data_IF_406042399777
#
_entry.id   IF_406042399777
#
_cell.length_a   1.000
_cell.length_b   1.000
_cell.length_c   1.000
_cell.angle_alpha   90.00
_cell.angle_beta   90.00
_cell.angle_gamma   90.00
#
_symmetry.space_group_name_H-M   'P 1'
#
loop_
_entity.id
_entity.type
_entity.pdbx_description
1 polymer ?
#
# COMPACT_ATOMS: atom_id res chain seq x y z
N UNK A 1 -15.75 15.51 -20.74
CA UNK A 1 -15.68 17.03 -19.58
C UNK A 1 -14.37 17.46 -19.38
N UNK A 2 -14.14 18.36 -19.31
CA UNK A 2 -12.75 18.98 -18.73
C UNK A 2 -12.54 19.14 -17.57
N UNK A 3 -11.09 18.23 -17.37
CA UNK A 3 -10.60 18.22 -15.90
C UNK A 3 -10.65 19.05 -15.32
N UNK A 4 -10.68 19.58 -13.70
CA UNK A 4 -10.63 20.81 -12.82
C UNK A 4 -9.67 20.12 -11.92
N UNK A 5 -8.35 20.62 -12.23
CA UNK A 5 -7.24 21.19 -11.40
C UNK A 5 -7.46 22.40 -10.15
N UNK A 6 -7.48 21.85 -8.82
CA UNK A 6 -7.88 22.86 -7.87
C UNK A 6 -6.44 23.59 -7.29
N UNK A 7 -5.35 22.94 -7.83
CA UNK A 7 -3.93 22.94 -6.82
C UNK A 7 -3.77 23.08 -5.15
N UNK A 8 -4.47 22.49 -4.84
CA UNK A 8 -4.55 22.50 -3.50
C UNK A 8 -3.78 21.42 -2.61
N UNK A 9 -2.69 21.59 -2.89
CA UNK A 9 -1.86 20.58 -2.20
C UNK A 9 -1.66 20.72 -0.10
N UNK A 10 -2.52 21.04 0.02
CA UNK A 10 -3.09 20.60 1.66
C UNK A 10 -4.80 19.90 1.93
N UNK A 11 -4.75 19.13 1.10
CA UNK A 11 -6.47 19.19 1.10
C UNK A 11 -6.78 19.04 2.59
N UNK A 12 -8.36 19.28 2.99
CA UNK A 12 -9.01 19.25 4.25
C UNK A 12 -9.94 18.09 4.03
N UNK A 13 -10.31 16.67 4.75
CA UNK A 13 -11.33 15.94 5.25
C UNK A 13 -12.07 15.80 4.04
N UNK A 14 -13.25 17.47 4.57
CA UNK A 14 -14.14 17.80 3.53
C UNK A 14 -13.50 18.00 1.90
N UNK A 15 -12.20 18.88 1.72
CA UNK A 15 -12.45 18.41 0.13
C UNK A 15 -11.75 17.35 -0.55
N UNK A 16 -11.34 16.40 0.16
CA UNK A 16 -11.18 14.64 -0.12
C UNK A 16 -12.56 14.38 -0.39
N UNK A 17 -13.71 14.33 0.46
CA UNK A 17 -14.71 13.88 0.14
C UNK A 17 -15.35 14.69 -1.20
N UNK A 18 -15.13 16.04 -1.30
CA UNK A 18 -15.65 16.50 -2.76
C UNK A 18 -15.04 15.63 -4.13
N UNK A 19 -13.84 15.76 -3.83
CA UNK A 19 -12.86 15.47 -4.58
C UNK A 19 -13.55 13.99 -4.83
N UNK A 20 -13.56 12.85 -4.19
CA UNK A 20 -14.11 11.39 -4.10
C UNK A 20 -15.49 11.30 -4.97
N UNK A 21 -16.05 12.37 -4.97
CA UNK A 21 -17.41 12.55 -5.74
C UNK A 21 -17.39 13.21 -6.77
N UNK A 22 -16.22 14.08 -7.44
CA UNK A 22 -16.20 14.19 -8.87
C UNK A 22 -14.96 13.42 -9.49
N UNK A 23 -15.60 12.94 -10.57
CA UNK A 23 -14.54 12.12 -10.99
C UNK A 23 -13.09 13.47 -12.18
N UNK A 24 -14.14 14.59 -12.53
CA UNK A 24 -13.44 15.67 -12.59
C UNK A 24 -12.10 16.47 -11.85
N UNK A 25 -13.13 16.28 -11.14
CA UNK A 25 -11.72 17.42 -10.23
C UNK A 25 -10.45 16.46 -9.51
N UNK A 26 -9.58 17.29 -9.79
CA UNK A 26 -8.03 16.73 -9.29
C UNK A 26 -7.42 17.99 -7.92
N UNK A 27 -6.93 17.36 -7.35
CA UNK A 27 -5.92 18.22 -6.58
C UNK A 27 -4.59 19.30 -7.43
N UNK A 28 -4.12 18.21 -8.48
CA UNK A 28 -3.25 18.32 -8.88
C UNK A 28 -2.82 17.47 -10.26
N UNK A 29 -1.72 18.21 -11.58
CA UNK A 29 -1.97 16.85 -12.56
C UNK A 29 -1.33 16.15 -12.69
N UNK A 30 -0.57 15.57 -11.60
CA UNK A 30 0.42 14.70 -11.81
C UNK A 30 0.71 14.03 -9.94
N UNK A 31 1.06 12.91 -9.91
CA UNK A 31 1.10 12.49 -8.72
C UNK A 31 0.34 12.74 -7.54
N UNK A 32 -0.79 12.77 -7.73
CA UNK A 32 -2.10 13.25 -6.32
C UNK A 32 -2.30 12.56 -5.56
N UNK A 33 -1.81 11.35 -6.14
CA UNK A 33 -2.02 10.16 -4.77
C UNK A 33 -1.21 10.39 -3.54
N UNK A 34 0.06 10.96 -4.30
CA UNK A 34 1.31 11.30 -3.03
C UNK A 34 1.25 12.17 -2.16
N UNK A 35 0.12 13.53 -2.47
CA UNK A 35 -0.71 14.37 -1.81
C UNK A 35 -1.46 13.58 -0.37
N UNK A 36 -2.02 12.52 -0.73
CA UNK A 36 -2.93 11.76 -0.04
C UNK A 36 -1.94 10.56 0.92
N UNK A 37 -0.85 10.87 1.15
CA UNK A 37 0.04 9.40 1.32
C UNK A 37 0.02 10.07 2.99
N UNK A 38 -0.95 9.71 3.82
CA UNK A 38 -0.79 10.29 5.29
C UNK A 38 -1.55 9.60 6.25
N UNK A 39 -1.00 9.46 7.68
CA UNK A 39 -2.24 9.05 8.52
C UNK A 39 -3.53 9.49 8.60
N UNK A 40 -3.42 10.81 8.43
CA UNK A 40 -4.51 12.06 8.84
C UNK A 40 -5.88 11.84 7.54
N UNK A 41 -5.18 11.50 6.37
CA UNK A 41 -6.23 11.07 5.69
C UNK A 41 -6.79 9.53 5.48
N UNK A 42 -6.12 8.57 6.18
CA UNK A 42 -6.72 7.12 6.28
C UNK A 42 -8.02 7.37 6.55
N UNK A 43 -8.91 8.04 7.85
CA UNK A 43 -10.09 8.46 7.95
C UNK A 43 -11.45 8.26 6.57
N UNK A 44 -11.01 9.53 6.13
CA UNK A 44 -11.44 10.19 4.93
C UNK A 44 -11.44 9.36 3.72
N UNK A 45 -10.11 8.47 3.25
CA UNK A 45 -9.81 7.74 2.24
C UNK A 45 -10.79 6.19 2.29
N UNK A 46 -11.12 5.90 3.80
CA UNK A 46 -11.84 5.04 4.22
C UNK A 46 -13.04 5.11 4.17
N UNK A 47 -13.61 6.40 4.21
CA UNK A 47 -15.07 6.70 4.19
C UNK A 47 -15.48 6.69 2.98
N UNK A 48 -14.67 7.15 1.96
CA UNK A 48 -14.96 6.92 0.21
C UNK A 48 -14.62 5.47 0.02
N UNK A 49 -13.85 4.86 0.43
CA UNK A 49 -13.76 3.12 -0.47
C UNK A 49 -14.62 2.18 0.05
N UNK A 50 -15.34 2.96 1.37
CA UNK A 50 -16.44 1.98 1.74
C UNK A 50 -17.60 2.25 0.99
N UNK A 51 -18.17 3.60 0.27
CA UNK A 51 -19.29 3.96 -0.60
C UNK A 51 -19.11 3.27 -1.99
N UNK A 52 -20.17 2.54 -2.28
CA UNK A 52 -20.54 2.08 -3.63
C UNK A 52 -20.64 2.99 -4.72
N UNK A 53 -21.13 3.95 -4.08
CA UNK A 53 -21.77 5.34 -5.04
C UNK A 53 -20.70 6.17 -5.22
N UNK A 54 -19.81 5.89 -4.33
CA UNK A 54 -18.55 7.27 -4.73
C UNK A 54 -17.76 6.46 -6.04
N UNK A 55 -17.23 7.41 -7.17
CA UNK A 55 -16.83 7.29 -8.30
C UNK A 55 -15.51 6.56 -8.05
N UNK A 56 -14.70 7.42 -7.08
CA UNK A 56 -13.36 7.36 -6.92
C UNK A 56 -13.06 6.13 -5.86
N UNK A 57 -14.08 5.52 -5.50
CA UNK A 57 -14.14 4.22 -4.61
C UNK A 57 -12.82 3.44 -4.76
N UNK A 58 -12.50 2.76 -5.61
CA UNK A 58 -11.26 2.10 -6.22
C UNK A 58 -9.77 2.71 -6.05
N UNK A 59 -9.78 4.26 -7.00
CA UNK A 59 -9.04 4.74 -6.28
C UNK A 59 -8.31 5.45 -4.92
N UNK A 60 -9.29 5.45 -4.08
CA UNK A 60 -9.14 6.02 -2.93
C UNK A 60 -8.61 4.53 -1.54
N UNK A 61 -9.54 3.30 -2.33
CA UNK A 61 -8.44 2.18 -2.00
C UNK A 61 -7.57 1.52 -2.32
N UNK A 62 -7.29 2.26 -3.60
CA UNK A 62 -5.38 1.89 -4.46
C UNK A 62 -4.73 2.52 -3.51
N UNK A 63 -4.86 4.21 -3.18
CA UNK A 63 -3.98 5.23 -1.92
C UNK A 63 -3.98 4.74 -1.18
N UNK A 64 -5.11 3.68 -0.17
CA UNK A 64 -4.84 3.46 0.57
C UNK A 64 -3.82 1.93 0.92
N UNK A 65 -3.91 1.21 -0.06
CA UNK A 65 -2.68 0.17 -0.36
C UNK A 65 -1.51 0.35 -0.79
N UNK A 66 -1.40 1.90 -1.88
CA UNK A 66 -0.10 2.31 -1.57
C UNK A 66 0.98 2.58 -0.44
N UNK A 67 0.00 3.26 0.30
CA UNK A 67 0.53 4.07 1.69
C UNK A 67 0.91 2.64 2.72
N UNK A 68 0.09 1.85 2.63
CA UNK A 68 0.39 0.98 3.44
C UNK A 68 1.53 -0.20 3.16
N UNK A 69 1.65 -0.22 2.03
CA UNK A 69 2.79 -0.80 1.37
C UNK A 69 4.27 -0.25 1.47
N UNK A 70 3.91 1.29 1.08
CA UNK A 70 5.43 2.10 1.99
C UNK A 70 5.84 2.07 3.20
N UNK A 71 4.87 2.26 3.93
CA UNK A 71 5.02 2.00 5.51
C UNK A 71 5.77 1.10 5.34
N UNK A 72 5.10 -0.29 5.50
CA UNK A 72 5.93 -1.48 5.72
C UNK A 72 7.53 -2.13 5.04
N UNK A 73 7.21 -1.44 3.79
CA UNK A 73 8.31 -1.68 3.05
C UNK A 73 9.62 -0.74 3.30
N UNK A 74 9.15 0.37 3.97
CA UNK A 74 10.19 0.71 4.52
C UNK A 74 10.23 1.16 5.96
N UNK A 75 9.50 0.20 6.44
CA UNK A 75 9.15 -0.08 7.99
C UNK A 75 9.27 1.23 9.10
N UNK A 76 8.26 2.10 8.34
CA UNK A 76 7.78 3.77 9.04
C UNK A 76 7.10 3.34 10.18
N UNK A 77 7.60 2.91 10.90
CA UNK A 77 6.93 2.11 12.58
C UNK A 77 5.81 2.59 13.18
N UNK A 78 5.61 4.55 13.15
CA UNK A 78 4.82 5.65 13.32
C UNK A 78 3.56 5.12 12.07
N UNK A 79 3.37 4.99 10.69
CA UNK A 79 2.81 4.85 10.32
C UNK A 79 1.67 3.64 10.60
N UNK A 80 2.74 2.45 10.25
CA UNK A 80 3.15 1.45 10.77
C UNK A 80 1.46 1.04 12.15
N UNK A 81 1.95 1.32 13.33
CA UNK A 81 1.20 1.84 14.18
C UNK A 81 -0.23 2.50 14.22
N UNK A 82 -0.20 3.62 13.37
CA UNK A 82 -1.17 4.30 13.31
C UNK A 82 -2.16 3.68 12.15
N UNK A 83 -2.04 2.85 11.30
CA UNK A 83 -2.56 1.56 10.65
C UNK A 83 -3.56 0.76 11.20
N UNK A 84 -2.44 0.08 12.35
CA UNK A 84 -3.00 -0.85 13.43
C UNK A 84 -3.96 -0.20 13.94
N UNK A 85 -4.05 0.79 14.41
CA UNK A 85 -4.92 1.57 15.11
C UNK A 85 -6.31 1.12 14.70
N UNK A 86 -6.18 2.01 13.05
CA UNK A 86 -7.39 1.88 12.60
C UNK A 86 -7.74 0.40 12.16
N UNK A 87 -7.26 -0.43 12.05
CA UNK A 87 -7.53 -1.29 11.68
C UNK A 87 -8.44 -2.13 12.35
N UNK A 88 -8.02 -2.55 13.71
CA UNK A 88 -8.61 -2.59 15.06
C UNK A 88 -9.97 -1.95 15.54
N UNK A 89 -10.44 -0.59 14.93
CA UNK A 89 -11.40 0.04 15.22
C UNK A 89 -12.24 -0.09 13.75
N UNK A 90 -11.97 -0.81 12.79
CA UNK A 90 -12.74 -0.43 11.22
C UNK A 90 -13.62 -1.81 11.38
N UNK A 91 -14.93 -1.00 11.27
CA UNK A 91 -15.96 -2.18 10.70
C UNK A 91 -16.41 -2.06 9.47
N UNK A 92 -16.72 -2.64 8.36
CA UNK A 92 -17.01 -2.84 7.42
C UNK A 92 -17.41 -4.04 6.69
N UNK A 93 -18.70 -4.14 6.05
CA UNK A 93 -19.27 -5.02 5.28
C UNK A 93 -18.39 -4.81 3.81
N UNK A 94 -17.74 -4.03 3.34
CA UNK A 94 -17.23 -4.09 1.97
C UNK A 94 -15.69 -5.32 1.25
N UNK A 95 -16.59 -5.69 0.63
CA UNK A 95 -15.41 -6.82 0.60
C UNK A 95 -14.17 -6.59 0.40
N UNK A 96 -13.80 -4.84 -0.49
CA UNK A 96 -12.70 -4.28 -0.88
C UNK A 96 -12.36 -4.25 0.07
N UNK A 97 -13.07 -3.76 1.16
CA UNK A 97 -11.96 -2.70 1.93
C UNK A 97 -11.32 -4.01 3.55
N UNK A 98 -12.59 -4.88 3.34
CA UNK A 98 -12.03 -6.16 4.19
C UNK A 98 -10.65 -6.79 3.53
N UNK A 99 -10.84 -6.54 2.23
CA UNK A 99 -9.55 -7.31 1.78
C UNK A 99 -8.11 -6.40 1.85
N UNK A 100 -8.52 -5.20 2.04
CA UNK A 100 -7.39 -3.86 2.35
C UNK A 100 -7.02 -4.31 3.39
N UNK A 101 -8.33 -4.88 4.26
CA UNK A 101 -7.81 -4.76 6.26
C UNK A 101 -6.79 -5.93 6.24
N UNK A 102 -7.09 -7.15 5.42
CA UNK A 102 -6.50 -8.69 5.43
C UNK A 102 -5.07 -7.92 4.69
N UNK A 103 -4.79 -7.74 3.88
CA UNK A 103 -3.62 -7.23 3.59
C UNK A 103 -2.84 -6.52 4.75
N UNK A 104 -3.07 -5.48 4.81
CA UNK A 104 -2.52 -4.83 6.04
C UNK A 104 -1.96 -5.75 7.31
N UNK A 105 -2.95 -6.30 7.63
CA UNK A 105 -2.82 -7.56 8.85
C UNK A 105 -1.61 -8.39 8.69
N UNK A 106 -1.60 -8.66 7.42
CA UNK A 106 -0.36 -9.63 7.01
C UNK A 106 0.86 -8.56 6.89
N UNK A 107 0.84 -7.14 6.49
CA UNK A 107 2.10 -6.42 6.27
C UNK A 107 2.61 -6.13 7.61
N UNK A 108 1.32 -5.98 9.08
CA UNK A 108 2.16 -5.83 10.21
C UNK A 108 2.71 -7.21 10.60
N UNK A 109 1.74 -8.35 10.10
CA UNK A 109 2.68 -9.64 10.90
C UNK A 109 4.17 -9.59 10.22
N UNK A 110 4.61 -9.26 9.19
CA UNK A 110 5.92 -8.72 8.59
C UNK A 110 6.54 -8.50 9.37
N UNK A 111 6.47 -7.42 10.28
CA UNK A 111 6.89 -6.35 11.32
C UNK A 111 7.61 -7.09 12.66
N UNK A 112 6.86 -7.98 12.72
CA UNK A 112 6.97 -8.59 13.83
C UNK A 112 7.75 -9.88 13.90
N UNK A 113 9.35 -10.32 13.68
CA UNK A 113 9.73 -11.47 13.29
C UNK A 113 10.71 -11.53 14.83
N UNK A 114 11.23 -12.84 14.83
CA UNK A 114 11.68 -14.02 14.17
C UNK A 114 10.31 -15.18 14.19
N UNK A 115 10.20 -15.02 12.52
CA UNK A 115 9.17 -16.41 12.14
C UNK A 115 9.97 -17.06 11.15
N UNK A 116 9.81 -18.05 11.04
CA UNK A 116 10.28 -18.99 9.82
C UNK A 116 9.67 -18.68 7.96
N UNK A 117 10.20 -18.43 7.33
CA UNK A 117 9.91 -18.15 6.07
C UNK A 117 10.11 -19.33 4.94
N UNK A 118 8.79 -20.23 4.76
CA UNK A 118 8.79 -21.02 3.33
C UNK A 118 9.08 -20.38 2.24
N UNK A 119 9.27 -21.05 0.89
CA UNK A 119 8.84 -20.39 -0.03
C UNK A 119 7.53 -19.59 -0.90
N UNK A 120 6.64 -20.42 -0.20
CA UNK A 120 4.97 -19.67 -0.54
C UNK A 120 5.03 -18.53 0.17
N UNK A 121 5.05 -18.78 1.66
CA UNK A 121 5.11 -17.39 2.41
C UNK A 121 6.01 -16.27 1.81
N UNK A 122 7.29 -16.39 1.44
CA UNK A 122 8.06 -15.46 0.81
C UNK A 122 7.84 -15.03 -0.36
N UNK A 123 6.88 -15.63 -1.31
CA UNK A 123 6.37 -15.61 -2.38
C UNK A 123 5.20 -14.08 -1.96
N UNK A 124 4.24 -14.62 -1.21
CA UNK A 124 3.17 -13.78 -0.51
C UNK A 124 3.52 -12.70 0.07
N UNK A 125 4.53 -12.59 0.47
CA UNK A 125 5.63 -11.26 1.58
C UNK A 125 5.96 -10.92 0.41
N UNK A 126 6.93 -10.90 -1.03
CA UNK A 126 7.31 -10.56 -2.11
C UNK A 126 6.03 -9.80 -3.40
N UNK A 127 5.07 -10.64 -3.35
CA UNK A 127 3.74 -9.66 -3.82
C UNK A 127 3.49 -8.96 -2.75
N UNK A 128 3.59 -8.46 -1.73
CA UNK A 128 2.52 -8.02 -0.74
C UNK A 128 3.60 -6.39 -0.46
N UNK A 129 4.95 -6.49 -0.82
CA UNK A 129 5.93 -5.41 -0.38
C UNK A 129 6.51 -4.90 -1.53
N UNK A 130 6.23 -5.42 -2.78
CA UNK A 130 6.92 -5.21 -4.20
C UNK A 130 5.35 -4.77 -4.65
N UNK A 131 4.67 -5.10 -4.62
CA UNK A 131 3.19 -5.09 -5.79
C UNK A 131 1.70 -4.16 -4.90
N UNK A 132 2.06 -4.90 -3.54
CA UNK A 132 0.75 -4.58 -3.12
C UNK A 132 -0.18 -4.70 -3.57
N UNK A 133 -1.42 -3.66 -3.32
CA UNK A 133 -3.00 -3.60 -4.07
C UNK A 133 -2.51 -2.88 -5.04
N UNK A 134 -3.26 -3.19 -6.29
CA UNK A 134 -3.36 -2.71 -7.56
C UNK A 134 -2.25 -1.81 -8.07
N UNK A 135 -1.01 -2.09 -7.77
CA UNK A 135 0.28 -1.84 -8.90
C UNK A 135 -0.17 -2.88 -9.72
N UNK A 136 0.52 -3.02 -11.02
CA UNK A 136 0.64 -3.82 -11.57
C UNK A 136 2.41 -4.11 -11.95
N UNK A 137 2.86 -5.19 -11.98
CA UNK A 137 4.47 -5.92 -12.25
C UNK A 137 4.28 -7.27 -12.09
N UNK A 138 5.34 -7.49 -12.55
CA UNK A 138 6.18 -9.36 -12.40
C UNK A 138 6.69 -8.96 -11.83
N UNK A 139 6.59 -10.06 -10.59
CA UNK A 139 7.84 -10.31 -9.70
C UNK A 139 8.83 -11.84 -10.14
N UNK A 140 9.99 -11.50 -10.10
CA UNK A 140 10.61 -12.46 -10.63
C UNK A 140 11.22 -13.07 -9.40
N UNK A 141 11.96 -13.92 -9.07
CA UNK A 141 12.71 -15.01 -8.69
C UNK A 141 14.34 -15.05 -9.22
N UNK A 142 15.60 -14.23 -8.22
CA UNK A 142 16.39 -14.22 -8.54
C UNK A 142 17.44 -15.35 -8.50
N UNK A 143 17.94 -16.08 -9.40
CA UNK A 143 18.30 -17.58 -9.23
C UNK A 143 19.30 -18.03 -8.79
N UNK A 144 20.46 -16.80 -8.53
CA UNK A 144 21.54 -17.15 -7.65
C UNK A 144 21.44 -15.74 -7.03
N UNK A 145 20.94 -16.96 -5.43
CA UNK A 145 20.89 -16.17 -4.11
C UNK A 145 22.00 -16.64 -2.91
N UNK A 146 21.85 -16.40 -1.94
CA UNK A 146 22.46 -16.79 -0.43
C UNK A 146 21.42 -17.90 -0.31
N UNK A 147 22.10 -19.36 0.20
CA UNK A 147 21.51 -20.22 0.78
C UNK A 147 19.84 -19.88 1.27
N UNK A 148 20.45 -19.52 2.65
CA UNK A 148 19.33 -18.32 3.41
C UNK A 148 18.50 -17.24 2.95
N UNK A 149 17.98 -16.98 2.28
CA UNK A 149 17.68 -16.00 1.27
C UNK A 149 16.66 -15.99 0.67
N UNK A 150 15.56 -15.47 0.89
CA UNK A 150 15.05 -15.77 -0.34
C UNK A 150 14.89 -14.00 -1.41
N UNK A 151 15.49 -14.25 -2.76
CA UNK A 151 15.21 -12.72 -3.08
C UNK A 151 14.53 -12.69 -4.40
N UNK A 152 13.56 -12.00 -4.39
CA UNK A 152 12.70 -11.39 -5.22
C UNK A 152 12.73 -9.79 -5.89
N UNK A 153 12.98 -9.71 -7.45
CA UNK A 153 13.12 -8.27 -8.44
C UNK A 153 11.75 -7.97 -8.47
N UNK A 154 11.69 -6.64 -8.84
CA UNK A 154 10.36 -6.46 -9.69
C UNK A 154 11.13 -5.28 -10.57
N UNK A 155 10.59 -5.52 -11.92
CA UNK A 155 10.92 -4.53 -13.13
C UNK A 155 9.82 -3.72 -13.67
N UNK A 156 9.69 -2.55 -12.80
CA UNK A 156 8.43 -1.31 -13.78
C UNK A 156 9.22 -0.66 -14.39
N UNK A 157 8.84 1.32 -14.55
CA UNK A 157 10.12 1.89 -14.59
C UNK A 157 11.08 1.75 -13.76
N UNK A 158 11.40 1.06 -12.58
CA UNK A 158 11.98 0.75 -11.35
C UNK A 158 12.48 -0.30 -11.74
N UNK A 159 13.63 -0.83 -11.40
CA UNK A 159 14.29 -1.54 -10.73
C UNK A 159 14.30 -2.08 -9.47
N UNK A 160 13.47 -3.15 -8.83
CA UNK A 160 13.35 -3.15 -6.96
C UNK A 160 13.92 -4.23 -7.09
N UNK A 161 14.26 -4.71 -5.23
CA UNK A 161 14.67 -5.88 -5.35
C UNK A 161 14.56 -6.17 -3.44
N UNK A 162 13.83 -6.88 -3.45
CA UNK A 162 13.63 -7.27 -1.92
C UNK A 162 14.53 -8.77 -1.24
N UNK A 163 14.88 -8.69 -0.56
CA UNK A 163 15.22 -9.95 0.51
C UNK A 163 15.12 -10.39 1.36
N UNK A 164 14.66 -11.30 1.84
CA UNK A 164 13.91 -12.47 3.03
C UNK A 164 14.80 -13.37 3.43
N UNK A 165 15.44 -13.02 5.24
CA UNK A 165 15.78 -14.32 5.39
C UNK A 165 14.82 -15.39 5.90
N UNK A 166 15.35 -16.63 5.48
CA UNK A 166 14.42 -17.68 6.12
C UNK A 166 13.83 -18.50 7.15
N UNK A 167 15.11 -18.05 7.60
CA UNK A 167 14.59 -18.19 9.24
C UNK A 167 14.09 -17.60 10.48
N UNK A 168 13.88 -16.25 9.78
CA UNK A 168 13.75 -15.10 10.97
C UNK A 168 12.58 -13.77 10.28
N UNK A 169 12.43 -13.73 8.42
CA UNK A 169 11.30 -13.47 7.89
C UNK A 169 11.77 -11.88 8.15
N UNK A 170 13.38 -11.52 8.63
CA UNK A 170 13.39 -10.41 8.58
C UNK A 170 13.76 -9.87 7.12
N UNK A 171 13.11 -9.06 6.76
CA UNK A 171 13.75 -8.59 5.15
C UNK A 171 14.16 -7.17 4.73
N UNK A 172 15.02 -6.90 3.30
CA UNK A 172 15.13 -6.13 3.17
C UNK A 172 14.97 -5.17 1.81
N UNK A 173 14.64 -4.35 1.17
CA UNK A 173 14.50 -3.54 0.23
C UNK A 173 15.70 -2.75 -0.03
N UNK A 174 15.98 -2.66 -1.83
CA UNK A 174 16.83 -1.66 -2.60
C UNK A 174 15.98 -1.60 -3.25
N UNK A 175 16.12 -0.25 -4.41
CA UNK A 175 16.21 0.68 -5.74
C UNK A 175 17.15 0.09 -6.26
N UNK A 176 17.45 -0.23 -7.15
CA UNK A 176 18.79 -0.76 -8.13
C UNK A 176 18.67 0.48 -9.21
N UNK A 177 19.70 1.67 -9.09
CA UNK A 177 19.46 2.22 -10.43
C UNK A 177 20.52 1.87 -11.55
#
# INVERSE_FOLDING_TARGET
>A
MSERITNNYNPTPDDIREWGYDEDLYFMEQDEDLLLYGLGYVPVLLELAQDPACPKQDYALWILGQFARESALYRRSEQLEGLQKVVVLLQTSQPSVQDWRNYVDRLLAYQAPPFAVNEQKAWIMAQDLLVGIGRVGQINRVTEQPSDVWCFSLITSIHEQLSITKRTGVYTYQRLV
#
